data_IF_146643553480
#
_entry.id   IF_146643553480
#
_cell.length_a   1.000
_cell.length_b   1.000
_cell.length_c   1.000
_cell.angle_alpha   90.00
_cell.angle_beta   90.00
_cell.angle_gamma   90.00
#
_symmetry.space_group_name_H-M   'P 1'
#
loop_
_entity.id
_entity.type
_entity.pdbx_description
1 polymer ?
#
# COMPACT_ATOMS: atom_id res chain seq x y z
N UNK A 1 -4.62 -11.12 -2.66
CA UNK A 1 -4.92 -10.06 -1.39
C UNK A 1 -5.82 -10.55 -0.34
N UNK A 2 -5.47 -10.57 0.86
CA UNK A 2 -6.46 -11.01 1.83
C UNK A 2 -6.06 -10.10 2.59
N UNK A 3 -6.92 -8.82 3.20
CA UNK A 3 -6.92 -7.96 4.38
C UNK A 3 -7.78 -8.03 5.56
N UNK A 4 -7.36 -8.34 6.61
CA UNK A 4 -8.45 -7.88 7.75
C UNK A 4 -8.35 -6.93 8.56
N UNK A 5 -9.72 -5.92 8.76
CA UNK A 5 -9.59 -5.24 9.66
C UNK A 5 -10.83 -5.25 10.52
N UNK A 6 -10.15 -4.67 11.70
CA UNK A 6 -11.11 -4.37 12.54
C UNK A 6 -11.66 -3.29 12.86
N UNK A 7 -13.28 -3.30 12.72
CA UNK A 7 -13.96 -2.27 12.71
C UNK A 7 -15.00 -2.07 14.16
N UNK A 8 -15.12 -1.75 15.29
CA UNK A 8 -16.03 -1.14 15.99
C UNK A 8 -16.28 -2.96 17.31
N UNK A 9 -16.86 -3.23 16.28
CA UNK A 9 -17.31 -5.06 16.75
C UNK A 9 -17.04 -6.31 16.13
N UNK A 10 -16.25 -5.70 15.23
CA UNK A 10 -16.06 -7.24 14.47
C UNK A 10 -15.08 -7.32 13.09
N UNK A 11 -14.84 -8.19 12.33
CA UNK A 11 -13.50 -8.23 11.65
C UNK A 11 -14.28 -7.92 10.17
N UNK A 12 -13.51 -6.80 8.97
CA UNK A 12 -14.38 -6.83 7.63
C UNK A 12 -13.06 -7.86 7.06
N UNK A 13 -13.07 -8.77 6.32
CA UNK A 13 -12.58 -9.30 5.33
C UNK A 13 -12.69 -8.64 3.90
N UNK A 14 -11.18 -7.62 3.17
CA UNK A 14 -11.51 -7.70 2.09
C UNK A 14 -10.86 -8.40 1.20
N UNK A 15 -11.18 -9.19 0.06
CA UNK A 15 -10.22 -9.61 -1.03
C UNK A 15 -10.49 -9.56 -2.19
N UNK A 16 -9.31 -9.18 -2.75
CA UNK A 16 -8.66 -8.65 -3.98
C UNK A 16 -8.08 -9.36 -4.93
N UNK A 17 -8.21 -10.50 -6.09
CA UNK A 17 -7.48 -10.77 -7.10
C UNK A 17 -6.91 -9.52 -8.58
N UNK A 18 -5.95 -9.75 -8.91
CA UNK A 18 -5.66 -9.12 -9.73
C UNK A 18 -6.20 -10.39 -11.23
N UNK A 19 -6.76 -9.69 -12.15
CA UNK A 19 -6.79 -10.35 -13.63
C UNK A 19 -5.76 -10.52 -13.81
N UNK A 20 -4.31 -10.25 -13.95
CA UNK A 20 -3.51 -10.34 -14.39
C UNK A 20 -2.32 -9.92 -13.48
N UNK A 21 -1.06 -10.35 -13.07
CA UNK A 21 -0.16 -10.25 -12.35
C UNK A 21 0.13 -10.86 -11.14
N UNK A 22 1.37 -10.33 -10.14
CA UNK A 22 0.57 -10.85 -8.82
C UNK A 22 1.00 -9.32 -8.05
N UNK A 23 0.76 -9.15 -6.59
CA UNK A 23 1.18 -8.61 -5.75
C UNK A 23 2.67 -8.19 -5.61
N UNK A 24 3.32 -7.06 -5.48
CA UNK A 24 4.32 -7.24 -4.80
C UNK A 24 4.53 -6.95 -3.04
N UNK A 25 4.50 -7.84 -2.64
CA UNK A 25 4.80 -7.75 -1.21
C UNK A 25 6.41 -7.39 -0.95
N UNK A 26 6.40 -6.71 0.11
CA UNK A 26 8.03 -6.53 0.15
C UNK A 26 8.64 -7.45 1.09
N UNK A 27 9.31 -8.31 0.44
CA UNK A 27 9.93 -9.60 1.10
C UNK A 27 10.94 -9.02 2.15
N UNK A 28 11.08 -8.38 2.42
CA UNK A 28 12.25 -7.99 3.62
C UNK A 28 11.90 -8.67 4.66
N UNK A 29 13.13 -9.73 4.94
CA UNK A 29 13.23 -10.61 5.47
C UNK A 29 12.63 -10.53 7.66
N UNK A 30 12.41 -9.75 7.78
CA UNK A 30 11.91 -9.72 9.13
C UNK A 30 10.16 -9.54 9.16
N UNK A 31 9.89 -10.83 9.96
CA UNK A 31 8.27 -11.58 10.10
C UNK A 31 7.64 -10.88 10.89
N UNK A 32 7.83 -9.13 11.20
CA UNK A 32 7.07 -8.27 11.50
C UNK A 32 5.82 -7.44 10.68
N UNK A 33 5.31 -6.71 11.33
CA UNK A 33 4.09 -5.64 11.07
C UNK A 33 4.78 -4.54 10.12
N UNK A 34 4.65 -4.48 8.59
CA UNK A 34 5.05 -2.83 7.98
C UNK A 34 3.78 -2.52 8.28
N UNK A 35 4.29 -1.13 8.44
CA UNK A 35 3.70 0.27 8.29
C UNK A 35 3.78 0.75 6.97
N UNK A 36 2.57 0.93 6.70
CA UNK A 36 2.27 1.72 5.30
C UNK A 36 1.30 2.65 5.02
N UNK A 37 1.65 3.84 4.61
CA UNK A 37 0.91 4.42 3.97
C UNK A 37 -0.93 4.23 3.16
N UNK A 38 -1.80 5.70 3.61
CA UNK A 38 -2.84 4.84 2.75
C UNK A 38 -2.38 4.44 0.75
N UNK A 39 -1.62 5.55 1.03
CA UNK A 39 -0.99 5.74 -0.64
C UNK A 39 -0.44 4.53 -1.29
N UNK A 40 0.56 3.82 -0.43
CA UNK A 40 1.21 2.43 -0.54
C UNK A 40 0.32 1.21 -0.53
N UNK A 41 -0.74 1.74 0.40
CA UNK A 41 -1.91 0.47 0.25
C UNK A 41 -2.62 0.74 -1.40
N UNK A 42 -3.47 1.62 -1.42
CA UNK A 42 -3.56 1.76 -2.99
C UNK A 42 -2.35 1.03 -3.98
N UNK A 43 -0.76 1.51 -4.37
CA UNK A 43 -0.19 1.16 -4.83
C UNK A 43 0.04 -0.78 -4.68
N UNK A 44 -0.47 -1.33 -3.71
CA UNK A 44 -0.24 -2.88 -3.64
C UNK A 44 -1.82 -2.89 -4.08
N UNK A 45 -2.61 -2.60 -4.04
CA UNK A 45 -3.80 -2.68 -4.55
C UNK A 45 -3.94 -2.97 -6.07
N UNK A 46 -3.47 -1.89 -6.87
CA UNK A 46 -3.31 -1.35 -7.67
C UNK A 46 -1.97 -2.71 -9.06
N UNK A 47 -1.12 -3.51 -8.11
CA UNK A 47 0.34 -4.63 -8.16
C UNK A 47 1.28 -3.73 -8.05
N UNK A 48 1.21 -2.54 -7.76
CA UNK A 48 2.91 -1.59 -7.90
C UNK A 48 3.35 -2.31 -6.95
N UNK A 49 4.51 -1.64 -6.74
CA UNK A 49 5.72 -1.85 -5.51
C UNK A 49 5.28 -1.21 -4.46
N UNK A 50 5.69 -1.02 -3.21
CA UNK A 50 5.52 0.21 -2.40
C UNK A 50 6.46 0.66 -2.08
N UNK A 51 7.84 0.37 -2.78
CA UNK A 51 8.93 1.42 -3.27
C UNK A 51 8.40 2.00 -4.88
N UNK A 52 8.55 3.22 -4.59
CA UNK A 52 8.19 4.08 -6.10
C UNK A 52 9.89 4.68 -6.15
N UNK A 53 10.94 3.68 -6.90
CA UNK A 53 12.15 4.13 -6.58
C UNK A 53 11.95 5.54 -7.79
N UNK A 54 11.34 5.51 -9.02
CA UNK A 54 11.07 6.19 -9.84
C UNK A 54 9.88 7.52 -10.03
N UNK A 55 9.50 7.50 -8.71
CA UNK A 55 8.16 7.86 -8.30
C UNK A 55 8.73 10.04 -8.30
N UNK A 56 8.06 10.48 -8.92
CA UNK A 56 8.08 12.34 -8.99
C UNK A 56 7.89 12.89 -7.35
N UNK A 57 9.33 13.54 -6.80
CA UNK A 57 9.47 14.20 -5.88
C UNK A 57 7.92 15.00 -5.58
N UNK A 58 7.82 15.00 -4.27
CA UNK A 58 6.69 15.98 -3.57
C UNK A 58 7.19 17.45 -4.08
N UNK A 59 6.29 18.26 -4.67
CA UNK A 59 6.62 19.62 -5.14
C UNK A 59 6.15 20.75 -3.77
N UNK A 60 7.10 20.86 -3.10
CA UNK A 60 6.37 21.67 -2.32
C UNK A 60 6.50 23.25 -2.70
N UNK A 61 5.57 24.30 -3.08
CA UNK A 61 5.09 24.96 -3.94
C UNK A 61 5.51 26.47 -2.64
N UNK A 62 6.05 26.79 -2.70
CA UNK A 62 6.53 28.26 -1.89
C UNK A 62 5.53 28.96 -2.39
N UNK A 63 4.78 29.42 -1.80
CA UNK A 63 3.10 30.24 -1.68
C UNK A 63 4.49 31.74 -1.32
N UNK A 64 4.53 32.33 -2.63
CA UNK A 64 5.21 33.80 -2.40
C UNK A 64 3.92 34.64 -2.19
N UNK A 65 3.54 35.32 -0.65
CA UNK A 65 2.57 35.96 -0.58
C UNK A 65 3.46 37.84 -0.81
#
# INVERSE_FOLDING_TARGET
MKILQWDHNGFWLYYRRLERGNFHWPSDNNSGPLKISPRQLRWLLDGLSLEQKQAHPVVTARTVI
#
